data_IF_324283736581
#
_entry.id   IF_324283736581
#
_cell.length_a   1.000
_cell.length_b   1.000
_cell.length_c   1.000
_cell.angle_alpha   90.00
_cell.angle_beta   90.00
_cell.angle_gamma   90.00
#
_symmetry.space_group_name_H-M   'P 1'
#
loop_
_entity.id
_entity.type
_entity.pdbx_description
1 polymer ?
#
# COMPACT_ATOMS: atom_id res chain seq x y z
N UNK A 1 -19.67 -9.21 13.04
CA UNK A 1 -19.86 -10.50 12.37
C UNK A 1 -19.64 -10.33 10.43
N UNK A 2 -18.59 -10.70 9.80
CA UNK A 2 -18.24 -10.66 8.52
C UNK A 2 -19.94 -11.05 7.34
N UNK A 3 -19.93 -10.58 6.17
CA UNK A 3 -21.15 -10.81 5.65
C UNK A 3 -21.79 -12.65 5.66
N UNK A 4 -23.09 -12.86 5.77
CA UNK A 4 -23.66 -13.88 5.80
C UNK A 4 -23.76 -15.14 5.01
N UNK A 5 -23.03 -14.84 3.83
CA UNK A 5 -23.16 -15.10 2.48
C UNK A 5 -21.26 -15.11 2.21
N UNK A 6 -21.09 -15.92 0.97
CA UNK A 6 -19.12 -15.72 0.16
C UNK A 6 -19.63 -14.35 -0.61
N UNK A 7 -18.49 -13.88 -0.18
CA UNK A 7 -18.25 -12.62 -1.04
C UNK A 7 -17.21 -12.86 -2.29
N UNK A 8 -17.43 -13.21 -3.16
CA UNK A 8 -16.47 -13.34 -4.34
C UNK A 8 -15.46 -12.49 -4.39
N UNK A 9 -13.78 -12.82 -4.31
CA UNK A 9 -13.02 -12.00 -4.00
C UNK A 9 -11.83 -12.29 -5.55
N UNK A 10 -12.14 -10.97 -6.15
CA UNK A 10 -11.19 -10.85 -7.53
C UNK A 10 -10.30 -10.08 -7.28
N UNK A 11 -8.59 -10.19 -6.72
CA UNK A 11 -7.97 -9.42 -6.39
C UNK A 11 -7.19 -8.38 -8.21
N UNK A 12 -7.39 -7.22 -7.81
CA UNK A 12 -6.07 -6.48 -9.36
C UNK A 12 -4.74 -5.93 -8.36
N UNK A 13 -3.99 -6.55 -9.01
CA UNK A 13 -2.83 -6.96 -8.18
C UNK A 13 -1.84 -5.26 -8.07
N UNK A 14 -1.49 -4.65 -7.13
CA UNK A 14 -0.95 -3.43 -7.31
C UNK A 14 1.10 -4.11 -7.34
N UNK A 15 1.67 -3.68 -8.30
CA UNK A 15 2.83 -4.15 -8.37
C UNK A 15 4.22 -3.32 -8.42
N UNK A 16 3.53 -1.93 -7.88
CA UNK A 16 4.50 -1.19 -7.59
C UNK A 16 4.21 0.27 -7.69
N UNK A 17 5.15 1.42 -8.06
CA UNK A 17 4.93 2.72 -7.91
C UNK A 17 5.79 3.54 -8.95
N UNK A 18 4.92 3.96 -9.81
CA UNK A 18 6.39 4.13 -11.31
C UNK A 18 5.89 5.97 -11.65
N UNK A 19 6.85 6.81 -11.32
CA UNK A 19 7.01 8.02 -11.58
C UNK A 19 5.63 8.59 -11.14
N UNK A 20 5.12 8.21 -9.78
CA UNK A 20 4.15 8.53 -8.78
C UNK A 20 3.12 8.45 -9.15
N UNK A 21 2.83 6.97 -10.35
CA UNK A 21 1.51 6.51 -10.78
C UNK A 21 1.65 5.10 -10.26
N UNK A 22 0.56 4.75 -9.93
CA UNK A 22 0.62 3.37 -9.67
C UNK A 22 0.30 2.40 -10.58
N UNK A 23 1.18 1.53 -10.34
CA UNK A 23 1.20 0.61 -11.83
C UNK A 23 0.58 -0.78 -10.72
N UNK A 24 -0.22 -1.56 -11.75
CA UNK A 24 -1.21 -2.55 -11.34
C UNK A 24 -0.98 -3.33 -12.67
N UNK A 25 -1.82 -4.74 -12.31
CA UNK A 25 -1.47 -5.93 -12.79
C UNK A 25 -3.27 -5.92 -13.13
N UNK A 26 -3.64 -5.59 -14.58
CA UNK A 26 -4.94 -5.04 -14.76
C UNK A 26 -6.31 -6.38 -14.63
N UNK A 27 -5.55 -7.98 -14.92
CA UNK A 27 -5.78 -9.04 -14.87
C UNK A 27 -6.19 -9.47 -13.86
N UNK A 28 -7.96 -9.77 -13.00
CA UNK A 28 -8.28 -9.79 -11.82
C UNK A 28 -7.89 -11.33 -11.55
N UNK A 29 -6.93 -11.71 -10.46
CA UNK A 29 -7.13 -13.16 -9.97
C UNK A 29 -8.09 -13.21 -9.11
N UNK A 30 -8.43 -15.13 -9.69
CA UNK A 30 -9.58 -15.05 -8.41
C UNK A 30 -8.90 -15.69 -7.86
N UNK A 31 -10.19 -15.74 -6.38
CA UNK A 31 -10.07 -15.89 -5.00
C UNK A 31 -8.54 -15.52 -4.44
N UNK A 32 -8.37 -13.68 -4.70
CA UNK A 32 -7.02 -13.43 -4.55
C UNK A 32 -7.42 -12.07 -4.03
N UNK A 33 -7.16 -11.56 -2.38
CA UNK A 33 -7.32 -10.51 -1.61
C UNK A 33 -6.09 -10.00 -2.16
N UNK A 34 -5.94 -8.94 -3.71
CA UNK A 34 -4.88 -8.67 -3.47
C UNK A 34 -3.79 -7.17 -2.70
N UNK A 35 -2.80 -7.37 -2.86
CA UNK A 35 -2.05 -6.24 -2.14
C UNK A 35 -2.94 -4.77 -2.20
N UNK A 36 -2.91 -4.23 -0.89
CA UNK A 36 -3.47 -2.91 -0.96
C UNK A 36 -3.38 -1.90 -1.77
N UNK A 37 -3.71 -0.79 -2.35
CA UNK A 37 -2.91 0.59 -2.62
C UNK A 37 -1.81 1.67 -1.46
N UNK A 38 -2.77 1.74 0.01
CA UNK A 38 -2.31 1.74 1.02
C UNK A 38 -1.02 1.28 1.55
N UNK A 39 -1.28 0.14 1.26
CA UNK A 39 0.26 -0.83 1.39
C UNK A 39 1.37 -0.30 0.92
N UNK A 40 1.68 -0.26 -0.62
CA UNK A 40 2.11 0.13 -1.74
C UNK A 40 2.65 2.06 -1.64
N UNK A 41 1.57 2.39 -0.79
CA UNK A 41 2.04 3.59 -0.77
C UNK A 41 3.41 4.19 0.26
N UNK A 42 2.44 2.97 1.40
CA UNK A 42 3.54 2.84 2.64
C UNK A 42 4.88 2.49 2.66
N UNK A 43 4.94 1.85 1.95
CA UNK A 43 6.49 1.30 1.77
C UNK A 43 7.54 2.04 0.68
N UNK A 44 6.74 2.66 -0.19
CA UNK A 44 7.54 3.39 -0.87
C UNK A 44 7.81 4.94 0.28
N UNK A 45 6.96 5.40 0.83
CA UNK A 45 6.79 6.33 1.80
C UNK A 45 8.40 6.10 2.90
N UNK A 46 8.44 4.93 3.06
CA UNK A 46 9.00 4.35 3.76
C UNK A 46 9.93 4.26 3.17
N UNK A 47 10.69 3.74 2.24
CA UNK A 47 11.88 3.66 1.26
C UNK A 47 12.42 4.62 0.60
N UNK A 48 11.49 5.76 0.11
CA UNK A 48 12.04 7.23 0.27
C UNK A 48 12.48 7.89 1.16
N UNK A 49 11.54 7.92 2.54
CA UNK A 49 11.91 8.68 3.76
C UNK A 49 13.16 8.44 4.19
N UNK A 50 14.05 7.10 3.90
CA UNK A 50 14.79 6.79 4.33
C UNK A 50 15.95 7.03 4.17
N UNK A 51 16.39 7.98 3.55
CA UNK A 51 17.33 8.97 3.78
C UNK A 51 17.11 10.33 3.96
N UNK A 52 17.83 10.77 5.33
CA UNK A 52 17.33 11.89 5.86
C UNK A 52 17.66 13.00 5.30
N UNK A 53 16.91 13.45 4.69
CA UNK A 53 17.06 14.57 3.92
C UNK A 53 16.84 16.01 5.14
N UNK A 54 18.10 16.84 5.25
CA UNK A 54 17.74 17.68 6.15
C UNK A 54 17.65 17.38 7.42
N UNK A 55 17.64 16.37 8.00
CA UNK A 55 17.79 16.11 9.57
C UNK A 55 16.05 16.09 9.74
N UNK A 56 15.21 15.91 9.45
CA UNK A 56 14.14 15.83 9.79
C UNK A 56 13.49 14.64 9.94
N UNK A 57 12.62 14.04 10.71
CA UNK A 57 12.31 12.71 10.73
C UNK A 57 11.53 12.16 9.38
N UNK A 58 11.72 11.13 9.36
CA UNK A 58 10.91 10.36 8.05
C UNK A 58 9.56 10.04 8.80
N UNK A 59 8.99 10.59 7.23
CA UNK A 59 7.69 10.76 6.88
C UNK A 59 6.97 9.54 8.09
N UNK A 60 7.43 8.67 7.80
CA UNK A 60 6.83 6.96 8.21
C UNK A 60 6.58 7.03 9.52
N UNK A 61 7.89 7.67 10.38
CA UNK A 61 8.05 7.69 11.69
C UNK A 61 6.74 9.08 12.46
N UNK A 62 6.81 10.04 11.89
CA UNK A 62 6.00 11.06 11.39
C UNK A 62 4.26 10.25 11.52
N UNK A 63 4.18 9.50 10.54
CA UNK A 63 2.77 8.71 10.67
C UNK A 63 2.24 7.91 12.02
N UNK A 64 3.10 7.01 12.38
CA UNK A 64 2.90 6.28 13.24
C UNK A 64 2.48 7.12 14.23
N UNK A 65 3.22 8.45 14.92
CA UNK A 65 2.87 8.99 15.85
C UNK A 65 1.42 9.51 16.11
N UNK A 66 1.04 9.32 14.54
CA UNK A 66 -0.65 10.15 14.92
C UNK A 66 -1.58 8.98 15.05
N UNK A 67 -1.15 7.35 15.40
CA UNK A 67 -2.10 6.09 15.89
C UNK A 67 -1.73 5.66 17.09
N UNK A 68 -0.73 6.54 18.04
CA UNK A 68 -0.63 6.36 19.45
C UNK A 68 -1.36 7.71 20.57
#
# INVERSE_FOLDING_TARGET
>A
EAAGFDVPVDGIEAVGLKDGELVVERSPKKDTLARSTPELIVEKLATQDGETVDGAEPFYERLLEKFE
#
